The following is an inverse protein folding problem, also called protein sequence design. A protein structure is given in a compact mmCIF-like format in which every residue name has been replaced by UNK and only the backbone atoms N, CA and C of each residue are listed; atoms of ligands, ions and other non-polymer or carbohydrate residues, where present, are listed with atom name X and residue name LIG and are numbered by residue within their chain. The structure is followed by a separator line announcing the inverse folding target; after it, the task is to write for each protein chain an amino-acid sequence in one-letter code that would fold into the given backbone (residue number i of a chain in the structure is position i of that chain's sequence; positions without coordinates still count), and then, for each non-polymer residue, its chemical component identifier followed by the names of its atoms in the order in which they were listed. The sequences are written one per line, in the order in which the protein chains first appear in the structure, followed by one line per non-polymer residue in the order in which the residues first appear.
data_IF_093372280936
#
_entry.id   IF_093372280936
#
_cell.length_a   1.000
_cell.length_b   1.000
_cell.length_c   1.000
_cell.angle_alpha   90.00
_cell.angle_beta   90.00
_cell.angle_gamma   90.00
#
_symmetry.space_group_name_H-M   'P 1'
#
loop_
_entity.id
_entity.type
_entity.pdbx_description
1 polymer ?
#
# COMPACT_ATOMS: atom_id res chain seq x y z
N UNK A 1 -12.20 -10.46 19.62
CA UNK A 1 -11.62 -9.61 18.09
C UNK A 1 -10.45 -9.57 18.48
N UNK A 2 -9.30 -9.99 17.59
CA UNK A 2 -8.20 -9.56 17.38
C UNK A 2 -8.58 -8.28 16.67
N UNK A 3 -8.05 -6.86 16.65
CA UNK A 3 -7.67 -6.07 16.08
C UNK A 3 -6.98 -6.59 14.97
N UNK A 4 -7.00 -6.83 13.95
CA UNK A 4 -5.87 -6.39 13.02
C UNK A 4 -4.94 -5.19 12.91
N UNK A 5 -3.90 -6.04 12.73
CA UNK A 5 -2.77 -4.88 13.83
C UNK A 5 -2.27 -4.30 12.50
N UNK A 6 -2.87 -3.13 12.06
CA UNK A 6 -2.08 -2.44 11.09
C UNK A 6 -0.70 -1.67 11.26
N UNK A 7 0.17 -1.99 10.51
CA UNK A 7 1.77 -1.16 10.85
C UNK A 7 2.11 -1.28 9.43
N UNK A 8 1.50 0.32 8.95
CA UNK A 8 2.12 0.64 7.62
C UNK A 8 3.65 1.62 7.71
N UNK A 9 4.54 1.82 6.82
CA UNK A 9 5.83 2.72 6.75
C UNK A 9 5.55 4.08 7.63
N UNK A 10 6.66 4.53 8.10
CA UNK A 10 6.47 6.22 8.53
C UNK A 10 6.03 7.00 7.27
N UNK A 11 5.23 7.65 7.10
CA UNK A 11 4.60 8.82 6.07
C UNK A 11 5.45 9.67 6.29
N UNK A 12 4.59 11.04 4.77
CA UNK A 12 5.21 11.60 4.51
C UNK A 12 6.66 11.91 3.89
N UNK A 13 7.61 13.19 2.99
CA UNK A 13 8.26 13.11 2.31
C UNK A 13 9.55 13.98 3.18
N UNK A 14 9.39 14.09 4.36
CA UNK A 14 10.40 14.44 5.58
C UNK A 14 11.83 13.33 5.67
N UNK A 15 12.34 13.61 6.08
CA UNK A 15 13.93 12.98 6.39
C UNK A 15 13.87 11.72 7.27
N UNK A 16 12.46 11.50 7.99
CA UNK A 16 12.48 10.63 8.86
C UNK A 16 11.21 9.74 8.57
N UNK A 17 11.13 9.83 6.94
CA UNK A 17 9.55 9.40 6.05
C UNK A 17 10.12 7.82 5.41
N UNK A 18 9.17 7.00 5.09
CA UNK A 18 10.13 5.86 4.28
C UNK A 18 10.16 6.34 3.01
N UNK A 19 9.24 7.25 2.38
CA UNK A 19 10.14 7.92 0.70
C UNK A 19 11.16 8.34 1.34
N UNK A 20 12.06 8.39 2.01
CA UNK A 20 13.37 8.62 1.96
C UNK A 20 14.72 7.71 2.40
N UNK A 21 14.02 7.13 3.27
CA UNK A 21 14.60 5.73 3.65
C UNK A 21 14.62 4.25 3.28
N UNK A 22 13.75 3.89 2.13
CA UNK A 22 13.25 2.93 1.37
C UNK A 22 14.97 2.58 0.55
N UNK A 23 15.60 2.90 0.40
CA UNK A 23 16.46 2.69 -0.54
C UNK A 23 17.15 1.26 -0.94
N UNK A 24 17.05 0.51 0.38
CA UNK A 24 17.50 -0.71 0.10
C UNK A 24 16.31 -1.88 -0.57
N UNK A 25 15.07 -1.55 -0.54
CA UNK A 25 13.91 -2.37 -0.94
C UNK A 25 13.92 -2.07 -2.53
N UNK A 26 14.36 -0.76 -3.00
CA UNK A 26 14.55 0.09 -3.86
C UNK A 26 15.61 -0.38 -4.81
N UNK A 27 16.50 -0.75 -4.38
CA UNK A 27 17.82 -1.16 -4.63
C UNK A 27 17.91 -2.91 -5.37
N UNK A 28 17.13 -3.49 -4.00
CA UNK A 28 16.26 -4.58 -4.38
C UNK A 28 15.49 -4.94 -5.58
N UNK A 29 14.52 -4.17 -5.98
CA UNK A 29 13.56 -3.94 -6.82
C UNK A 29 14.35 -4.05 -8.04
N UNK A 30 15.51 -2.74 -8.36
CA UNK A 30 15.87 -2.56 -9.56
C UNK A 30 17.12 -3.69 -9.89
N UNK A 31 17.27 -4.50 -8.65
CA UNK A 31 18.45 -5.89 -9.17
C UNK A 31 17.47 -6.70 -9.57
N UNK A 32 16.17 -6.85 -9.48
CA UNK A 32 14.99 -7.95 -9.68
C UNK A 32 13.94 -7.44 -10.77
N UNK A 33 14.63 -6.24 -11.81
CA UNK A 33 14.07 -5.70 -12.70
C UNK A 33 14.29 -6.61 -14.05
N UNK A 34 15.17 -7.00 -14.28
CA UNK A 34 15.30 -7.49 -15.58
C UNK A 34 14.41 -9.17 -15.57
N UNK A 35 14.76 -9.60 -14.70
CA UNK A 35 13.74 -10.83 -14.00
C UNK A 35 12.26 -10.81 -14.41
N UNK A 36 12.13 -10.19 -13.87
CA UNK A 36 10.08 -9.12 -13.97
C UNK A 36 10.22 -9.03 -15.32
N UNK A 37 10.66 -8.63 -15.94
CA UNK A 37 10.74 -8.01 -17.36
C UNK A 37 10.73 -9.28 -18.29
N UNK A 38 11.28 -10.17 -18.10
CA UNK A 38 11.57 -11.43 -18.90
C UNK A 38 10.66 -12.51 -18.18
N UNK A 39 10.06 -12.53 -17.17
CA UNK A 39 8.79 -13.21 -16.59
C UNK A 39 7.41 -12.83 -17.61
N UNK A 40 7.28 -11.19 -17.83
CA UNK A 40 6.27 -10.51 -18.44
C UNK A 40 6.04 -11.25 -19.55
N UNK A 41 7.38 -10.71 -20.42
CA UNK A 41 7.83 -10.76 -21.50
C UNK A 41 7.37 -12.88 -22.65
N UNK A 42 7.83 -13.70 -21.33
CA UNK A 42 7.95 -15.17 -21.38
C UNK A 42 6.07 -15.32 -20.90
N UNK A 43 5.92 -15.38 -20.14
CA UNK A 43 4.61 -15.56 -19.49
C UNK A 43 3.15 -14.93 -19.06
N UNK A 44 3.23 -14.01 -19.49
CA UNK A 44 2.39 -13.30 -19.16
C UNK A 44 1.47 -12.77 -20.59
N UNK A 45 0.23 -14.19 -21.01
CA UNK A 45 -0.13 -14.12 -22.32
C UNK A 45 -1.18 -12.77 -22.38
N UNK A 46 -0.65 -11.66 -23.24
CA UNK A 46 -1.91 -10.78 -23.68
C UNK A 46 -2.72 -10.80 -24.52
N UNK A 47 -2.96 -12.50 -25.50
CA UNK A 47 -3.46 -12.74 -26.25
C UNK A 47 -5.12 -13.80 -26.01
N UNK A 48 -4.69 -14.16 -24.20
CA UNK A 48 -5.81 -15.19 -24.67
C UNK A 48 -6.40 -14.32 -23.33
N UNK A 49 -6.20 -13.80 -22.48
CA UNK A 49 -6.80 -12.41 -21.70
C UNK A 49 -8.42 -11.42 -22.46
N UNK A 50 -9.44 -11.72 -22.71
CA UNK A 50 -10.14 -11.94 -23.59
C UNK A 50 -10.97 -10.61 -22.75
N UNK A 51 -10.22 -9.25 -23.26
CA UNK A 51 -10.84 -7.99 -22.87
C UNK A 51 -12.19 -7.29 -23.11
N UNK A 52 -13.36 -7.34 -22.16
CA UNK A 52 -14.27 -6.63 -22.66
C UNK A 52 -14.22 -5.18 -22.67
N UNK A 53 -13.07 -4.64 -22.41
CA UNK A 53 -12.81 -2.99 -22.16
C UNK A 53 -11.26 -3.02 -22.35
N UNK A 54 -10.75 -3.21 -22.97
CA UNK A 54 -9.10 -2.89 -23.57
C UNK A 54 -8.49 -2.36 -21.99
N UNK A 55 -8.85 -3.02 -21.32
CA UNK A 55 -7.98 -2.65 -19.98
C UNK A 55 -7.10 -3.67 -19.39
N UNK A 56 -6.03 -3.32 -19.00
CA UNK A 56 -5.35 -4.07 -18.00
C UNK A 56 -5.38 -3.65 -16.70
N UNK A 57 -5.80 -4.35 -15.99
CA UNK A 57 -5.58 -4.13 -14.32
C UNK A 57 -4.73 -4.59 -13.33
N UNK A 58 -3.89 -4.09 -13.00
CA UNK A 58 -2.51 -4.03 -12.09
C UNK A 58 -2.58 -3.98 -10.50
N UNK A 59 -2.15 -4.67 -9.74
CA UNK A 59 -2.23 -4.21 -8.19
C UNK A 59 -1.22 -4.49 -7.41
N UNK A 60 -0.64 -3.77 -6.94
CA UNK A 60 0.61 -3.57 -5.95
C UNK A 60 0.05 -3.51 -4.44
N UNK A 61 0.50 -4.79 -3.68
CA UNK A 61 0.04 -5.09 -2.57
C UNK A 61 1.18 -4.62 -1.45
N UNK A 62 1.04 -4.07 -0.68
CA UNK A 62 2.08 -3.12 0.04
C UNK A 62 2.67 -2.39 -0.64
N UNK A 63 1.99 -1.05 -1.28
CA UNK A 63 2.64 -0.04 -2.10
C UNK A 63 3.19 0.80 -1.35
N UNK A 64 3.30 1.11 0.03
CA UNK A 64 3.57 1.94 1.25
C UNK A 64 3.47 3.36 0.70
N UNK A 65 4.16 4.11 0.54
CA UNK A 65 3.85 5.92 0.71
C UNK A 65 5.05 6.10 -1.04
N UNK A 66 5.58 5.07 -1.77
CA UNK A 66 6.42 5.59 -2.83
C UNK A 66 8.04 5.84 -2.34
N UNK A 67 9.28 6.20 -3.02
CA UNK A 67 8.96 6.45 -4.55
C UNK A 67 8.99 4.51 -5.34
N UNK A 68 9.13 3.47 -4.49
CA UNK A 68 9.19 2.48 -4.57
C UNK A 68 8.03 1.44 -5.91
N UNK A 69 7.06 1.82 -5.59
CA UNK A 69 6.27 1.74 -6.10
C UNK A 69 6.12 2.07 -7.16
N UNK A 70 6.11 3.48 -7.57
CA UNK A 70 6.00 3.98 -8.53
C UNK A 70 7.15 3.76 -9.90
N UNK A 71 8.48 2.99 -9.16
CA UNK A 71 9.50 2.74 -10.28
C UNK A 71 9.23 1.25 -10.77
N UNK A 72 8.66 0.09 -9.75
CA UNK A 72 8.41 -1.12 -10.04
C UNK A 72 7.00 -1.02 -11.08
N UNK A 73 5.81 -0.26 -10.62
CA UNK A 73 4.76 0.04 -12.19
C UNK A 73 5.25 0.37 -12.99
N UNK A 74 5.50 1.58 -13.00
CA UNK A 74 6.20 1.91 -14.53
C UNK A 74 7.30 0.65 -15.24
N UNK A 75 8.08 -0.20 -14.69
CA UNK A 75 8.90 -0.78 -15.22
C UNK A 75 8.11 -1.90 -15.93
N UNK A 76 6.80 -2.57 -15.24
CA UNK A 76 6.08 -3.65 -15.19
C UNK A 76 4.50 -3.07 -16.54
N UNK A 77 4.63 -1.90 -16.26
CA UNK A 77 3.77 -1.18 -17.87
C UNK A 77 4.20 -1.31 -18.99
N UNK A 78 5.48 -0.67 -18.62
CA UNK A 78 6.74 -0.93 -19.87
C UNK A 78 7.03 -2.33 -20.36
N UNK A 79 7.44 -3.19 -19.44
CA UNK A 79 6.90 -4.26 -19.90
C UNK A 79 6.17 -5.40 -20.55
N UNK A 80 5.17 -4.78 -20.74
CA UNK A 80 3.76 -5.17 -20.92
C UNK A 80 3.78 -4.32 -22.56
N UNK A 81 3.94 -3.19 -22.63
CA UNK A 81 3.70 -2.00 -24.00
C UNK A 81 4.51 -2.61 -24.33
N UNK A 82 5.91 -2.98 -24.49
CA UNK A 82 7.11 -3.81 -25.34
C UNK A 82 6.21 -4.92 -25.95
N UNK A 83 5.63 -6.20 -25.14
CA UNK A 83 5.32 -6.87 -25.36
C UNK A 83 4.18 -6.68 -26.49
N UNK A 84 3.40 -6.24 -26.22
CA UNK A 84 2.26 -5.59 -27.10
C UNK A 84 2.64 -5.46 -28.74
N UNK A 85 3.67 -4.30 -28.49
CA UNK A 85 4.35 -4.13 -29.92
C UNK A 85 5.10 -4.97 -30.25
N UNK A 86 5.58 -5.78 -29.67
CA UNK A 86 6.37 -7.22 -30.05
C UNK A 86 5.57 -8.56 -30.74
N UNK A 87 4.38 -8.02 -30.45
CA UNK A 87 3.30 -9.01 -31.75
C UNK A 87 2.68 -8.33 -32.62
N UNK A 88 2.63 -7.48 -33.07
CA UNK A 88 1.77 -6.32 -33.57
C UNK A 88 0.39 -6.36 -33.33
N UNK A 89 0.03 -6.16 -32.36
CA UNK A 89 -1.32 -5.94 -31.81
C UNK A 89 -2.17 -5.06 -32.39
N UNK A 90 -1.32 -3.95 -32.79
CA UNK A 90 -1.49 -2.14 -32.64
C UNK A 90 -2.73 -1.94 -33.54
N UNK A 91 -3.78 -2.06 -33.27
CA UNK A 91 -4.81 -1.26 -33.37
C UNK A 91 -4.61 -0.39 -32.66
N UNK A 92 -4.70 -0.72 -31.38
CA UNK A 92 -5.05 0.19 -30.49
C UNK A 92 -4.17 -0.41 -29.07
N UNK A 93 -3.72 0.39 -28.21
CA UNK A 93 -2.98 0.04 -26.74
C UNK A 93 -4.00 0.26 -26.15
N UNK A 94 -3.69 -1.10 -25.09
CA UNK A 94 -4.74 -0.85 -24.10
C UNK A 94 -4.22 0.09 -22.64
N UNK A 95 -5.49 0.58 -22.26
CA UNK A 95 -5.45 1.21 -20.93
C UNK A 95 -4.91 0.74 -19.53
N UNK A 96 -4.08 1.32 -18.98
CA UNK A 96 -3.74 0.81 -17.59
C UNK A 96 -4.57 1.44 -16.59
N UNK A 97 -5.20 0.44 -15.44
CA UNK A 97 -5.74 1.02 -14.35
C UNK A 97 -4.83 0.18 -13.19
N UNK A 98 -4.34 1.05 -12.58
CA UNK A 98 -3.27 0.95 -11.51
C UNK A 98 -3.61 0.81 -10.03
N UNK A 99 -3.59 -0.36 -9.12
CA UNK A 99 -4.30 -0.33 -8.03
C UNK A 99 -2.76 -0.72 -6.97
N UNK A 100 -3.13 0.78 -6.35
CA UNK A 100 -1.79 1.02 -4.96
C UNK A 100 -2.54 0.55 -3.82
N UNK A 101 -2.18 -0.75 -3.15
CA UNK A 101 -2.62 -1.47 -1.94
C UNK A 101 -1.82 -1.38 -0.95
N UNK A 102 -2.54 -0.67 0.19
CA UNK A 102 -1.88 -1.07 1.82
C UNK A 102 -2.96 -0.93 2.51
N UNK A 103 -2.55 -0.88 4.08
CA UNK A 103 -3.57 -0.82 5.07
C UNK A 103 -3.85 0.41 5.32
N UNK A 104 -5.24 0.44 5.50
CA UNK A 104 -6.02 1.85 5.96
C UNK A 104 -5.50 2.91 6.53
N UNK A 105 -4.43 2.32 7.35
CA UNK A 105 -3.73 3.64 7.94
C UNK A 105 -2.41 4.10 7.31
N UNK A 106 -1.78 3.65 6.29
CA UNK A 106 -1.10 4.09 5.31
C UNK A 106 -1.11 5.44 4.79
N UNK A 107 -0.30 6.07 4.64
CA UNK A 107 -0.39 7.56 3.98
C UNK A 107 -0.55 8.07 2.73
N UNK A 108 -1.57 7.35 2.40
CA UNK A 108 -2.26 7.67 0.91
C UNK A 108 -2.17 9.03 0.43
N UNK A 109 -2.04 10.16 1.13
CA UNK A 109 -1.71 11.22 0.95
C UNK A 109 -0.80 11.87 0.15
N UNK A 110 0.73 11.19 0.92
CA UNK A 110 1.92 11.03 -0.01
C UNK A 110 2.24 10.30 -0.91
N UNK A 111 1.23 9.40 -1.04
CA UNK A 111 1.10 8.62 -2.24
C UNK A 111 0.55 9.38 -3.17
N UNK A 112 -0.51 9.95 -3.09
CA UNK A 112 -0.87 10.49 -4.18
C UNK A 112 -0.43 12.01 -4.90
N UNK A 113 -0.35 12.67 -3.85
CA UNK A 113 0.54 13.55 -3.76
C UNK A 113 1.80 14.03 -4.60
N UNK A 114 2.60 12.52 -4.58
CA UNK A 114 4.05 11.97 -5.24
C UNK A 114 3.85 11.00 -6.52
N UNK A 115 2.18 10.82 -7.02
CA UNK A 115 2.24 10.02 -8.42
C UNK A 115 2.71 11.15 -9.64
N UNK A 116 3.33 10.26 -10.36
CA UNK A 116 4.10 10.73 -11.68
C UNK A 116 3.20 11.69 -12.26
N UNK A 117 3.51 12.82 -12.72
CA UNK A 117 2.33 13.27 -13.30
C UNK A 117 2.23 13.41 -14.84
N UNK A 118 3.52 12.71 -15.44
CA UNK A 118 3.67 12.26 -16.77
C UNK A 118 3.62 11.03 -17.29
N UNK A 119 2.77 10.01 -15.92
CA UNK A 119 2.30 8.79 -15.95
C UNK A 119 1.01 8.14 -17.52
N UNK A 120 1.40 7.31 -17.58
CA UNK A 120 0.56 6.66 -19.06
C UNK A 120 -0.54 5.46 -18.14
N UNK A 121 -1.15 5.83 -16.98
CA UNK A 121 -1.78 4.99 -16.09
C UNK A 121 -3.28 5.76 -15.53
N UNK A 122 -3.80 5.20 -15.26
CA UNK A 122 -5.36 5.28 -14.06
C UNK A 122 -4.65 4.94 -12.95
N UNK A 123 -4.70 5.96 -11.71
CA UNK A 123 -4.49 5.49 -10.52
C UNK A 123 -5.86 5.72 -9.54
N UNK A 124 -5.38 4.25 -8.61
CA UNK A 124 -6.58 4.39 -7.21
C UNK A 124 -5.99 3.58 -6.43
N UNK A 125 -5.81 4.60 -5.13
CA UNK A 125 -5.35 3.68 -3.60
C UNK A 125 -6.62 3.07 -2.97
N UNK A 126 -6.23 1.10 -2.72
CA UNK A 126 -7.14 0.35 -2.09
C UNK A 126 -6.68 0.09 -0.42
N UNK A 127 -7.65 0.71 0.19
CA UNK A 127 -6.95 0.71 2.07
C UNK A 127 -8.09 -0.87 2.48
N UNK A 128 -7.23 -2.21 2.82
CA UNK A 128 -7.22 -2.80 3.36
C UNK A 128 -5.99 -3.44 3.56
N UNK A 129 -5.99 -5.04 4.27
CA UNK A 129 -4.88 -5.89 4.79
C UNK A 129 -4.93 -6.89 3.44
N UNK A 130 -3.99 -7.29 2.75
CA UNK A 130 -3.98 -7.96 1.62
C UNK A 130 -4.48 -9.43 2.14
N UNK A 131 -4.25 -9.91 3.23
CA UNK A 131 -4.77 -11.22 3.70
C UNK A 131 -6.28 -11.35 3.36
N UNK A 132 -6.81 -10.29 3.54
CA UNK A 132 -8.84 -10.21 2.78
C UNK A 132 -8.56 -10.09 1.14
N UNK A 133 -9.82 -10.06 0.74
CA UNK A 133 -10.39 -9.76 -0.54
C UNK A 133 -10.03 -8.19 -0.82
N UNK A 134 -9.62 -7.40 -1.63
CA UNK A 134 -9.56 -6.30 -1.89
C UNK A 134 -10.47 -6.08 -3.19
N UNK A 135 -10.46 -6.87 -4.17
CA UNK A 135 -10.89 -6.46 -5.68
C UNK A 135 -12.10 -7.55 -5.72
N UNK A 136 -12.85 -7.49 -6.92
CA UNK A 136 -14.24 -8.00 -7.40
C UNK A 136 -13.42 -9.15 -7.94
N UNK A 137 -14.71 -10.50 -7.75
CA UNK A 137 -14.04 -11.63 -8.42
C UNK A 137 -12.88 -11.50 -9.72
N UNK A 138 -12.25 -12.19 -10.36
CA UNK A 138 -11.69 -11.96 -11.47
C UNK A 138 -11.44 -11.16 -12.26
N UNK A 139 -10.98 -9.64 -11.50
CA UNK A 139 -11.20 -8.45 -11.88
C UNK A 139 -9.52 -8.25 -12.51
N UNK A 140 -8.42 -8.38 -11.77
CA UNK A 140 -7.09 -8.13 -11.88
C UNK A 140 -6.20 -8.85 -12.91
N UNK A 141 -5.24 -8.53 -13.43
CA UNK A 141 -4.72 -9.13 -14.61
C UNK A 141 -3.42 -9.73 -14.18
N UNK A 142 -2.77 -8.44 -13.54
CA UNK A 142 -0.99 -8.60 -13.03
C UNK A 142 -1.54 -8.21 -11.14
N UNK A 143 -0.90 -9.19 -10.51
CA UNK A 143 -0.42 -8.40 -8.86
C UNK A 143 0.86 -8.75 -8.70
N UNK A 144 1.32 -7.80 -8.39
CA UNK A 144 2.87 -7.51 -7.13
C UNK A 144 2.71 -7.31 -6.17
N UNK A 145 3.64 -7.62 -5.12
CA UNK A 145 4.21 -7.54 -3.96
C UNK A 145 5.66 -7.85 -3.47
N UNK A 146 6.19 -6.43 -2.74
CA UNK A 146 7.50 -6.35 -2.58
C UNK A 146 7.59 -6.00 -1.53
N UNK A 147 8.53 -6.83 -0.59
CA UNK A 147 9.13 -6.66 1.05
C UNK A 147 7.79 -6.11 1.72
N UNK A 148 6.22 -6.94 1.25
CA UNK A 148 5.31 -6.56 2.37
C UNK A 148 4.53 -8.44 3.25
N UNK A 149 4.92 -9.11 2.12
CA UNK A 149 4.15 -10.73 2.90
C UNK A 149 5.12 -11.44 3.90
N UNK A 150 6.07 -10.47 4.10
CA UNK A 150 6.87 -10.92 5.28
C UNK A 150 6.33 -10.22 7.06
N UNK A 151 5.46 -9.51 6.54
CA UNK A 151 4.73 -8.56 7.87
C UNK A 151 3.68 -10.04 8.16
N UNK A 152 3.35 -10.57 9.18
CA UNK A 152 2.06 -11.38 9.63
C UNK A 152 0.77 -10.89 10.10
N UNK A 153 -0.40 -11.18 9.75
CA UNK A 153 -1.27 -10.40 10.08
C UNK A 153 -2.08 -10.34 11.10
N UNK A 154 -1.15 -11.18 12.06
CA UNK A 154 -1.29 -10.67 13.68
C UNK A 154 -0.30 -11.44 13.93
N UNK A 155 0.23 -11.09 15.44
CA UNK A 155 0.87 -11.75 16.92
C UNK A 155 0.34 -13.13 17.26
N UNK A 156 1.12 -13.99 16.92
CA UNK A 156 0.93 -15.71 17.34
C UNK A 156 0.19 -14.88 19.12
N UNK A 157 -1.21 -15.91 19.37
CA UNK A 157 -1.30 -15.89 20.95
C UNK A 157 -0.42 -16.74 21.78
N UNK A 158 0.13 -17.71 21.16
CA UNK A 158 0.77 -18.81 21.84
C UNK A 158 2.31 -18.01 22.74
N UNK A 159 2.61 -17.21 21.61
CA UNK A 159 3.77 -16.25 22.05
C UNK A 159 3.78 -15.40 23.24
N UNK A 160 2.47 -15.00 23.44
CA UNK A 160 1.84 -14.08 25.03
C UNK A 160 1.51 -14.93 25.96
N UNK A 161 1.31 -15.96 25.89
CA UNK A 161 0.72 -16.93 27.39
C UNK A 161 2.14 -17.63 27.76
N UNK A 162 2.11 -16.92 29.44
CA UNK A 162 3.22 -17.46 30.37
C UNK A 162 3.41 -19.04 30.25
N UNK A 163 1.72 -19.48 30.00
CA UNK A 163 1.75 -20.92 30.00
C UNK A 163 2.06 -22.08 29.13
N UNK A 164 2.78 -21.04 28.01
CA UNK A 164 3.12 -22.01 26.34
C UNK A 164 4.59 -22.35 26.76
N UNK A 165 5.00 -23.30 25.67
CA UNK A 165 6.02 -23.82 25.94
C UNK A 165 6.59 -22.66 24.26
N UNK A 166 5.40 -21.98 23.71
CA UNK A 166 6.39 -20.96 22.94
C UNK A 166 6.33 -19.59 23.63
N UNK A 167 5.92 -19.06 24.50
CA UNK A 167 6.24 -18.00 25.38
C UNK A 167 7.33 -17.34 25.29
N UNK A 168 7.55 -16.14 24.47
CA UNK A 168 9.01 -15.36 23.92
C UNK A 168 9.62 -14.49 25.07
N UNK A 169 9.77 -15.06 26.01
CA UNK A 169 9.69 -14.32 27.35
C UNK A 169 11.31 -13.88 27.26
N UNK A 170 11.41 -12.07 27.76
CA UNK A 170 12.40 -11.31 27.44
C UNK A 170 13.43 -11.28 25.82
N UNK A 171 12.23 -11.49 25.04
CA UNK A 171 12.60 -11.66 23.25
C UNK A 171 11.59 -10.86 22.34
N UNK A 172 12.24 -10.04 21.40
CA UNK A 172 10.89 -9.40 20.53
C UNK A 172 10.69 -10.21 19.52
N UNK A 173 11.56 -11.50 18.94
CA UNK A 173 11.43 -11.85 17.34
C UNK A 173 12.25 -13.44 17.65
N UNK A 174 11.53 -14.17 16.99
CA UNK A 174 12.19 -15.89 16.94
C UNK A 174 13.72 -15.97 16.40
N UNK A 175 14.12 -15.05 15.47
CA UNK A 175 15.58 -15.30 14.97
C UNK A 175 16.56 -15.46 16.21
N UNK A 176 16.65 -15.72 17.36
CA UNK A 176 17.38 -16.45 18.67
C UNK A 176 16.32 -16.25 19.51
N UNK A 177 15.72 -17.12 18.85
CA UNK A 177 14.40 -18.05 19.74
C UNK A 177 14.62 -19.31 20.06
N UNK A 178 14.00 -20.20 20.66
CA UNK A 178 13.88 -22.01 20.09
C UNK A 178 12.72 -21.88 18.58
N UNK A 179 13.21 -23.38 18.90
CA UNK A 179 12.47 -24.13 17.91
C UNK A 179 11.24 -24.13 17.75
N UNK A 180 10.53 -23.89 19.29
CA UNK A 180 9.04 -23.84 19.40
C UNK A 180 8.31 -23.00 19.21
N UNK A 181 9.38 -21.50 19.04
CA UNK A 181 9.00 -19.69 19.29
C UNK A 181 8.69 -19.97 17.43
N UNK A 182 9.99 -20.55 16.56
CA UNK A 182 10.23 -20.42 15.08
C UNK A 182 9.02 -21.53 14.75
N UNK A 183 8.56 -22.26 15.01
CA UNK A 183 7.34 -23.08 14.85
C UNK A 183 5.76 -22.05 14.50
N UNK A 184 5.73 -21.47 15.80
CA UNK A 184 4.26 -20.80 15.99
C UNK A 184 4.71 -19.49 15.09
N UNK A 185 5.99 -18.85 14.76
CA UNK A 185 5.72 -18.04 13.94
C UNK A 185 5.64 -18.82 12.28
N UNK A 186 6.13 -19.48 12.03
CA UNK A 186 6.11 -20.31 10.52
C UNK A 186 4.65 -20.81 10.22
N UNK A 187 3.72 -20.88 11.21
CA UNK A 187 2.40 -22.40 11.35
C UNK A 187 1.66 -20.62 10.78
N UNK A 188 1.77 -19.12 11.69
CA UNK A 188 1.05 -17.93 10.77
C UNK A 188 1.08 -18.07 10.02
N UNK A 189 2.68 -17.45 9.56
CA UNK A 189 2.99 -17.33 8.27
C UNK A 189 2.23 -18.27 7.27
N UNK A 190 2.13 -19.73 7.70
CA UNK A 190 2.06 -20.63 6.82
C UNK A 190 0.14 -20.37 6.99
N UNK A 191 -0.85 -19.80 7.99
CA UNK A 191 -1.75 -19.53 7.25
C UNK A 191 -2.51 -18.46 6.87
N UNK A 192 -1.06 -16.79 7.16
CA UNK A 192 -1.44 -15.84 6.52
C UNK A 192 -1.34 -16.26 4.85
N UNK A 193 -0.78 -16.80 4.36
CA UNK A 193 -0.11 -17.08 2.90
C UNK A 193 -1.45 -17.96 1.92
N UNK A 194 -1.67 -18.89 3.02
CA UNK A 194 -3.22 -19.23 2.53
C UNK A 194 -4.14 -18.62 2.35
N UNK A 195 -4.43 -18.05 3.59
CA UNK A 195 -5.58 -16.97 3.42
C UNK A 195 -5.27 -15.44 2.10
N UNK A 196 -3.91 -15.51 1.62
CA UNK A 196 -3.32 -14.18 0.62
C UNK A 196 -4.13 -15.25 -0.03
N UNK A 197 -3.46 -16.37 -0.65
CA UNK A 197 -3.37 -17.16 -2.12
C UNK A 197 -5.12 -17.68 -2.38
N UNK A 198 -5.58 -17.66 -1.43
CA UNK A 198 -7.15 -17.68 -1.57
C UNK A 198 -7.72 -16.81 -2.17
N UNK A 199 -7.68 -15.33 -1.56
CA UNK A 199 -8.12 -14.20 -1.51
C UNK A 199 -7.55 -13.75 -3.40
N UNK A 200 -6.53 -13.96 -3.64
CA UNK A 200 -5.96 -13.70 -4.74
C UNK A 200 -6.76 -14.73 -6.17
N UNK A 201 -6.70 -15.70 -5.90
CA UNK A 201 -7.54 -16.73 -6.44
C UNK A 201 -8.46 -16.29 -7.10
N UNK A 202 -9.14 -15.83 -6.06
CA UNK A 202 -10.84 -15.15 -6.61
C UNK A 202 -11.04 -14.32 -7.35
N UNK A 203 -9.42 -13.09 -7.19
CA UNK A 203 -9.44 -11.91 -7.89
C UNK A 203 -8.65 -11.59 -9.28
N UNK A 204 -7.73 -12.64 -9.50
CA UNK A 204 -6.86 -12.61 -10.67
C UNK A 204 -7.90 -13.33 -11.58
N UNK A 205 -7.69 -13.37 -12.97
CA UNK A 205 -8.32 -13.76 -13.44
C UNK A 205 -7.38 -15.06 -14.21
N UNK A 206 -8.02 -15.90 -14.76
CA UNK A 206 -7.98 -17.10 -15.49
C UNK A 206 -6.86 -16.77 -16.23
N UNK A 207 -5.17 -17.40 -16.01
CA UNK A 207 -4.84 -17.04 -17.19
C UNK A 207 -3.57 -15.62 -16.27
N UNK A 208 -3.76 -14.76 -15.74
CA UNK A 208 -3.37 -13.54 -14.81
C UNK A 208 -2.13 -13.96 -14.32
N UNK A 209 -1.33 -13.18 -13.51
CA UNK A 209 0.28 -12.92 -12.94
C UNK A 209 0.01 -12.37 -11.63
N UNK A 210 0.93 -13.38 -11.06
CA UNK A 210 1.81 -12.86 -9.45
C UNK A 210 2.95 -12.63 -9.53
N UNK A 211 3.62 -11.67 -9.28
CA UNK A 211 4.72 -11.72 -8.63
C UNK A 211 5.10 -11.30 -7.56
N UNK A 212 6.17 -11.61 -6.77
CA UNK A 212 6.14 -11.67 -5.60
C UNK A 212 7.74 -11.17 -4.97
N UNK A 213 7.87 -10.26 -4.42
CA UNK A 213 9.70 -10.18 -3.92
C UNK A 213 9.53 -10.22 -2.41
N UNK A 214 9.94 -11.11 -1.70
CA UNK A 214 9.61 -11.43 -0.49
C UNK A 214 11.48 -11.80 0.36
N UNK A 215 11.02 -10.72 1.05
CA UNK A 215 12.92 -11.24 2.33
C UNK A 215 12.75 -12.79 3.02
N UNK A 216 13.63 -13.82 2.43
CA UNK A 216 13.71 -15.35 2.75
C UNK A 216 15.17 -15.39 2.62
N UNK A 217 15.28 -16.94 2.60
CA UNK A 217 16.44 -17.65 3.27
C UNK A 217 16.44 -18.75 2.23
N UNK A 218 17.68 -18.87 1.82
CA UNK A 218 18.20 -20.01 1.01
C UNK A 218 18.06 -21.29 1.78
N UNK A 219 17.53 -22.54 0.84
CA UNK A 219 16.85 -23.38 1.42
C UNK A 219 17.76 -24.01 2.23
N UNK A 220 17.85 -24.56 3.41
CA UNK A 220 18.54 -25.31 4.52
C UNK A 220 19.19 -24.65 5.48
N UNK A 221 19.45 -23.26 5.07
CA UNK A 221 20.36 -22.27 5.94
C UNK A 221 18.93 -22.00 7.10
N UNK A 222 19.45 -22.15 8.06
CA UNK A 222 18.98 -21.77 9.95
C UNK A 222 18.74 -20.85 10.25
N UNK A 223 17.60 -20.32 10.43
CA UNK A 223 17.26 -19.03 11.06
C UNK A 223 17.90 -18.48 12.24
N UNK A 224 18.58 -18.92 12.81
CA UNK A 224 19.28 -18.34 13.50
C UNK A 224 20.89 -17.59 13.16
N UNK A 225 21.31 -17.71 11.60
CA UNK A 225 21.97 -17.55 10.57
C UNK A 225 21.37 -16.26 9.68
N UNK A 226 20.03 -16.04 9.86
CA UNK A 226 19.58 -14.46 9.10
C UNK A 226 20.71 -13.31 9.23
N UNK A 227 21.09 -12.84 8.31
CA UNK A 227 22.12 -11.60 8.29
C UNK A 227 20.94 -10.53 9.14
N UNK A 228 19.98 -10.47 8.85
CA UNK A 228 19.56 -9.62 9.99
C UNK A 228 19.15 -9.78 11.52
N UNK A 229 19.59 -10.69 12.02
CA UNK A 229 19.30 -11.26 13.50
C UNK A 229 19.95 -10.13 14.72
N UNK A 230 21.07 -9.51 14.30
CA UNK A 230 21.81 -9.05 15.10
C UNK A 230 21.05 -7.57 15.28
N UNK A 231 20.44 -6.96 14.24
CA UNK A 231 19.47 -6.10 14.37
C UNK A 231 18.02 -6.07 15.85
N UNK A 232 17.36 -7.54 15.66
CA UNK A 232 16.70 -7.87 16.31
C UNK A 232 17.11 -8.23 17.76
N UNK A 233 18.50 -8.64 18.40
CA UNK A 233 18.83 -8.84 18.78
C UNK A 233 19.74 -7.61 19.43
N UNK A 234 20.19 -6.37 18.47
CA UNK A 234 20.04 -5.24 19.50
C UNK A 234 18.75 -4.50 19.56
N UNK A 235 17.57 -4.60 19.15
CA UNK A 235 16.45 -4.05 19.73
C UNK A 235 16.01 -4.43 21.41
N UNK A 236 16.31 -6.02 21.37
CA UNK A 236 15.90 -6.45 22.35
C UNK A 236 16.37 -6.29 23.45
N UNK A 237 17.92 -5.99 23.39
CA UNK A 237 19.42 -5.61 24.26
C UNK A 237 18.67 -4.20 24.63
N UNK A 238 18.68 -3.21 23.81
CA UNK A 238 18.07 -1.95 24.15
C UNK A 238 16.90 -2.12 24.60
N UNK A 239 16.27 -2.54 24.51
CA UNK A 239 14.67 -2.90 25.92
C UNK A 239 14.96 -3.41 27.13
N UNK A 240 15.98 -4.50 26.70
CA UNK A 240 15.98 -4.50 28.50
C UNK A 240 17.19 -4.09 29.21
N UNK A 241 17.86 -3.12 28.37
CA UNK A 241 18.65 -1.85 29.29
C UNK A 241 17.88 -0.84 29.65
N UNK A 242 16.43 -0.57 28.67
CA UNK A 242 15.27 0.38 29.26
C UNK A 242 14.32 0.02 30.46
N UNK A 243 14.83 -1.56 30.53
CA UNK A 243 14.20 -1.96 31.68
C UNK A 243 14.72 -1.65 32.91
N UNK A 244 15.94 -1.73 33.23
CA UNK A 244 17.06 -2.08 34.09
C UNK A 244 16.99 -0.52 34.40
N UNK A 245 16.55 0.87 33.57
CA UNK A 245 16.90 2.23 33.71
C UNK A 245 15.13 2.58 34.41
N UNK A 246 14.40 1.21 34.92
CA UNK A 246 13.06 1.68 34.97
C UNK A 246 12.28 2.62 34.13
N UNK A 247 12.49 1.88 32.73
CA UNK A 247 11.81 3.77 31.76
C UNK A 247 10.57 2.69 31.24
N UNK A 248 10.43 1.58 31.27
CA UNK A 248 9.36 0.36 30.91
C UNK A 248 9.57 -0.80 32.11
N UNK A 249 8.24 -1.81 31.96
CA UNK A 249 8.32 -3.26 32.75
C UNK A 249 8.42 -4.11 32.07
N UNK A 250 9.16 -5.13 33.24
CA UNK A 250 9.34 -6.09 31.89
C UNK A 250 8.77 -7.14 31.37
N UNK A 251 7.46 -7.18 32.15
CA UNK A 251 5.87 -7.58 31.38
C UNK A 251 5.75 -6.82 29.88
N UNK A 252 6.09 -5.65 30.17
CA UNK A 252 6.21 -5.07 28.16
C UNK A 252 6.93 -5.46 27.25
N UNK A 253 8.09 -5.70 27.31
CA UNK A 253 8.82 -6.35 27.19
C UNK A 253 8.57 -7.90 26.26
N UNK A 254 8.41 -8.72 27.60
CA UNK A 254 7.44 -10.24 27.46
C UNK A 254 5.76 -10.34 26.77
N UNK A 255 5.70 -8.77 27.04
CA UNK A 255 4.34 -9.17 25.76
C UNK A 255 4.53 -8.80 24.45
N UNK A 256 5.80 -7.99 24.29
CA UNK A 256 6.01 -7.52 22.80
C UNK A 256 6.76 -8.49 21.76
N UNK A 257 6.31 -8.62 20.56
CA UNK A 257 6.50 -9.48 19.43
C UNK A 257 6.54 -8.98 18.54
N UNK A 258 7.55 -8.67 17.12
CA UNK A 258 7.62 -8.28 16.25
C UNK A 258 6.62 -9.54 15.46
N UNK A 259 5.71 -8.90 14.79
CA UNK A 259 4.95 -10.00 14.05
C UNK A 259 5.16 -9.91 12.18
N UNK A 260 6.84 -10.50 12.12
CA UNK A 260 7.53 -10.33 10.98
C UNK A 260 8.26 -12.26 11.36
N UNK A 261 7.54 -12.34 9.64
CA UNK A 261 8.40 -14.15 9.78
C UNK A 261 8.89 -13.71 8.28
N UNK A 262 10.77 -13.60 8.04
CA UNK A 262 11.45 -13.32 7.37
C UNK A 262 12.23 -14.70 6.85
N UNK A 263 12.03 -15.76 7.23
CA UNK A 263 13.05 -17.02 7.28
C UNK A 263 12.78 -17.85 5.87
N UNK A 264 11.37 -17.41 5.28
CA UNK A 264 10.72 -17.91 4.22
C UNK A 264 12.04 -18.45 3.46
N UNK A 265 11.81 -19.47 2.72
CA UNK A 265 12.57 -20.50 1.95
C UNK A 265 11.91 -21.03 0.88
N UNK A 266 12.61 -21.21 -0.31
CA UNK A 266 11.91 -22.02 -2.06
C UNK A 266 10.96 -22.67 -1.29
N UNK A 267 11.44 -23.91 -0.80
CA UNK A 267 11.07 -25.26 -0.16
C UNK A 267 9.89 -25.25 0.82
N UNK A 268 9.70 -24.07 1.43
CA UNK A 268 8.50 -23.70 1.79
C UNK A 268 7.37 -22.67 1.17
N UNK A 269 7.35 -21.88 0.23
CA UNK A 269 6.80 -21.17 -0.87
C UNK A 269 6.02 -22.11 -1.68
N UNK A 270 6.99 -23.11 -2.12
CA UNK A 270 6.63 -24.05 -3.35
C UNK A 270 6.01 -25.22 -2.29
N UNK A 271 5.61 -25.45 -1.45
CA UNK A 271 4.50 -26.19 -0.55
C UNK A 271 3.71 -25.38 -0.21
N UNK A 272 3.45 -24.18 -0.16
CA UNK A 272 2.23 -23.24 0.03
C UNK A 272 1.62 -22.79 -0.82
N UNK A 273 2.58 -23.13 -2.38
CA UNK A 273 1.93 -22.71 -3.45
C UNK A 273 1.37 -23.92 -3.80
N UNK A 274 1.66 -25.13 -3.61
CA UNK A 274 1.21 -26.33 -4.10
C UNK A 274 0.58 -26.77 -3.11
N UNK A 275 -0.16 -26.34 -2.06
CA UNK A 275 -1.14 -27.11 -1.32
C UNK A 275 -2.51 -26.39 -1.76
N UNK A 276 -2.41 -24.33 -1.65
CA UNK A 276 -3.30 -23.82 -2.13
C UNK A 276 -4.45 -24.71 -3.20
N UNK A 277 -3.34 -24.80 -4.66
CA UNK A 277 -3.55 -25.33 -5.87
C UNK A 277 -3.90 -24.35 -6.78
N UNK A 278 -4.40 -23.22 -6.42
CA UNK A 278 -4.82 -21.79 -7.51
C UNK A 278 -3.71 -21.35 -8.61
N UNK A 279 -2.37 -21.68 -8.40
CA UNK A 279 -1.13 -20.96 -8.89
C UNK A 279 -0.15 -22.10 -9.28
N UNK A 280 0.43 -21.88 -10.63
CA UNK A 280 1.40 -22.53 -11.16
C UNK A 280 2.99 -21.50 -10.55
N UNK A 281 3.97 -22.24 -10.39
CA UNK A 281 5.34 -21.48 -9.76
C UNK A 281 6.35 -21.54 -11.50
N UNK A 282 5.78 -20.43 -12.33
CA UNK A 282 6.53 -20.25 -13.50
C UNK A 282 8.29 -19.95 -13.22
N UNK A 283 8.56 -19.23 -12.30
CA UNK A 283 10.05 -19.18 -11.85
C UNK A 283 9.78 -18.96 -10.00
N UNK A 284 10.88 -19.13 -9.60
CA UNK A 284 11.17 -19.13 -8.56
C UNK A 284 13.29 -18.59 -7.91
N UNK A 285 13.69 -17.85 -7.56
CA UNK A 285 15.04 -17.84 -7.44
C UNK A 285 14.99 -16.82 -6.20
N UNK A 286 16.48 -17.13 -5.60
CA UNK A 286 16.80 -16.28 -4.14
C UNK A 286 17.70 -15.38 -4.81
N UNK A 287 18.01 -14.43 -4.46
CA UNK A 287 19.29 -13.72 -4.86
C UNK A 287 19.69 -12.48 -3.76
N UNK A 288 20.96 -12.40 -3.88
CA UNK A 288 21.44 -11.45 -2.99
C UNK A 288 21.65 -10.22 -2.98
N UNK A 289 20.27 -9.55 -2.28
CA UNK A 289 20.38 -8.00 -2.08
C UNK A 289 20.76 -7.01 -1.34
N UNK A 290 21.91 -7.86 -0.50
CA UNK A 290 23.37 -7.42 0.34
C UNK A 290 23.77 -5.91 -0.40
N UNK A 291 23.89 -4.62 0.39
CA UNK A 291 24.80 -4.02 -0.14
C UNK A 291 25.85 -3.80 -0.55
N UNK A 292 26.14 -3.73 -1.86
CA UNK A 292 27.46 -4.13 -2.95
C UNK A 292 28.51 -3.25 -2.71
N UNK A 293 28.83 -2.64 -1.13
CA UNK A 293 29.45 -1.55 -1.43
C UNK A 293 30.66 -2.22 -0.64
N UNK A 294 32.31 -2.19 -0.49
CA UNK A 294 33.33 -3.15 0.14
C UNK A 294 33.45 -1.72 0.85
N UNK A 295 32.75 -0.74 1.80
CA UNK A 295 32.60 0.18 2.31
C UNK A 295 32.14 -0.11 3.94
N UNK A 296 32.69 0.48 5.02
CA UNK A 296 31.69 -0.06 6.36
C UNK A 296 30.17 0.05 6.22
N UNK A 297 29.20 -0.47 7.08
CA UNK A 297 28.32 -0.22 7.26
C UNK A 297 27.46 1.11 7.62
N UNK A 298 27.13 1.72 6.80
CA UNK A 298 26.14 3.03 6.60
C UNK A 298 25.37 2.97 7.78
N UNK A 299 25.78 3.13 9.23
CA UNK A 299 25.11 2.77 10.52
C UNK A 299 23.87 4.10 10.96
N UNK A 300 23.96 4.68 10.92
CA UNK A 300 22.55 6.14 10.47
C UNK A 300 21.46 5.88 9.53
N UNK A 301 22.31 5.41 8.14
CA UNK A 301 21.44 4.99 7.76
C UNK A 301 20.53 3.36 7.47
N UNK A 302 21.11 2.58 8.02
CA UNK A 302 20.87 1.51 8.56
C UNK A 302 19.58 1.56 9.96
N UNK A 303 19.87 2.37 10.84
CA UNK A 303 19.12 3.06 11.70
C UNK A 303 17.88 3.44 11.43
N UNK A 304 17.91 4.69 10.63
CA UNK A 304 16.78 5.28 9.99
C UNK A 304 15.77 4.50 9.38
N UNK A 305 16.65 3.11 8.29
CA UNK A 305 15.52 2.49 7.86
C UNK A 305 14.90 1.51 8.28
N UNK A 306 15.83 0.81 9.64
CA UNK A 306 14.74 0.32 10.58
C UNK A 306 13.79 1.42 11.42
N UNK A 307 14.28 2.63 11.72
CA UNK A 307 13.00 3.05 12.02
C UNK A 307 11.89 3.45 11.63
N UNK A 308 11.97 3.67 10.45
CA UNK A 308 10.60 4.23 9.44
C UNK A 308 9.94 3.09 8.81
N UNK A 309 10.67 1.79 9.53
CA UNK A 309 9.81 0.42 9.56
C UNK A 309 8.92 0.33 10.78
N UNK A 310 9.71 0.16 11.96
CA UNK A 310 9.34 -0.22 13.13
C UNK A 310 8.64 0.84 14.08
N UNK A 311 8.74 2.05 13.76
CA UNK A 311 8.39 3.75 14.39
C UNK A 311 6.86 2.96 15.31
N UNK A 312 6.22 2.52 13.61
CA UNK A 312 4.42 2.69 14.37
C UNK A 312 4.52 1.29 15.16
N UNK A 313 4.77 0.79 14.85
CA UNK A 313 4.71 -0.97 16.09
C UNK A 313 4.93 -0.47 17.58
N UNK A 314 5.87 0.08 17.43
CA UNK A 314 6.96 0.47 19.06
C UNK A 314 6.26 1.32 19.27
N UNK A 315 5.80 2.78 18.71
CA UNK A 315 5.03 3.79 19.54
C UNK A 315 3.48 2.73 19.98
N UNK A 316 3.07 2.11 18.79
CA UNK A 316 1.87 1.62 19.53
C UNK A 316 1.65 0.39 20.74
N UNK A 317 2.79 0.31 20.89
CA UNK A 317 3.02 -1.02 22.36
C UNK A 317 3.41 -0.15 23.20
N UNK A 318 4.24 1.33 23.34
CA UNK A 318 5.51 0.99 24.59
C UNK A 318 4.74 2.93 24.68
N UNK A 319 4.17 3.06 23.92
CA UNK A 319 3.72 4.97 24.30
C UNK A 319 2.23 4.93 24.72
N UNK A 320 2.03 3.97 25.79
CA UNK A 320 1.19 4.79 26.53
C UNK A 320 1.24 5.31 27.95
N UNK A 321 2.34 5.53 28.37
CA UNK A 321 3.07 5.26 29.47
C UNK A 321 2.87 7.01 30.12
N UNK A 322 2.79 8.02 29.98
CA UNK A 322 3.27 9.50 30.71
C UNK A 322 5.15 9.74 30.13
N UNK A 323 5.34 8.78 29.15
CA UNK A 323 6.91 8.99 29.21
C UNK A 323 7.28 9.82 27.03
N UNK A 324 7.15 10.55 26.38
CA UNK A 324 6.76 11.29 25.11
C UNK A 324 7.24 10.29 23.99
N UNK A 325 6.90 10.24 23.25
CA UNK A 325 6.90 9.06 21.98
C UNK A 325 7.13 9.79 21.22
N UNK A 326 7.76 11.04 21.33
CA UNK A 326 8.12 11.86 20.24
C UNK A 326 8.85 13.83 20.85
N UNK A 327 10.29 13.57 20.15
CA UNK A 327 11.17 12.57 20.00
C UNK A 327 11.75 11.81 21.01
N UNK A 328 10.94 11.06 21.73
CA UNK A 328 11.04 10.98 22.96
C UNK A 328 10.95 9.44 23.58
N UNK A 329 11.79 8.42 22.75
CA UNK A 329 11.46 6.88 22.39
C UNK A 329 13.09 6.60 22.30
N UNK A 330 14.28 8.04 22.26
CA UNK A 330 15.23 7.72 21.66
C UNK A 330 16.53 8.59 22.68
N UNK A 331 16.76 7.91 23.60
CA UNK A 331 18.03 8.39 24.29
C UNK A 331 18.01 7.49 25.82
N UNK A 332 17.60 7.72 27.20
CA UNK A 332 16.21 7.16 27.22
C UNK A 332 14.68 7.26 26.63
N UNK A 333 14.19 8.44 26.03
CA UNK A 333 14.56 9.90 26.36
C UNK A 333 13.59 10.81 27.32
N UNK A 334 12.45 11.14 26.78
CA UNK A 334 11.81 12.09 27.57
C UNK A 334 10.36 12.68 27.61
N UNK A 335 9.40 12.21 27.95
CA UNK A 335 8.15 12.71 29.01
C UNK A 335 6.88 12.83 28.39
N UNK A 336 5.96 12.37 28.30
CA UNK A 336 4.57 12.31 27.96
C UNK A 336 3.72 13.51 28.28
N UNK A 337 4.19 14.91 28.33
CA UNK A 337 3.04 15.61 27.97
C UNK A 337 2.18 14.59 26.68
N UNK A 338 1.04 14.82 26.62
CA UNK A 338 -0.23 14.48 28.13
C UNK A 338 -1.49 13.96 27.30
N UNK A 339 -1.83 13.18 27.99
CA UNK A 339 -3.50 12.82 27.92
C UNK A 339 -4.08 13.12 26.39
N UNK A 340 -3.73 12.23 25.31
CA UNK A 340 -5.31 11.19 25.29
C UNK A 340 -6.07 10.41 25.83
N UNK A 341 -7.34 10.93 25.16
CA UNK A 341 -8.47 10.43 25.74
C UNK A 341 -9.72 10.47 25.02
N UNK A 342 -10.59 9.53 24.60
CA UNK A 342 -11.01 7.68 25.16
C UNK A 342 -11.86 7.91 24.62
N UNK A 343 -12.11 6.64 23.23
CA UNK A 343 -12.73 5.47 23.12
C UNK A 343 -14.13 5.20 22.17
N UNK A 344 -14.48 5.42 21.22
CA UNK A 344 -14.98 3.29 20.80
C UNK A 344 -16.10 2.75 21.74
N UNK A 345 -16.70 2.22 20.89
CA UNK A 345 -16.80 1.01 19.76
C UNK A 345 -17.43 0.01 19.16
N UNK A 346 -17.96 -0.19 18.08
CA UNK A 346 -18.61 -1.43 17.09
C UNK A 346 -19.74 -1.69 17.62
N UNK A 347 -20.72 -2.34 16.88
CA UNK A 347 -20.62 -3.73 15.51
C UNK A 347 -21.69 -4.21 14.24
N UNK A 348 -21.14 -4.78 13.50
CA UNK A 348 -21.71 -5.85 12.70
C UNK A 348 -23.41 -6.30 12.55
N UNK A 349 -23.77 -6.93 11.54
CA UNK A 349 -24.11 -8.26 10.96
C UNK A 349 -24.40 -8.62 9.25
N UNK A 350 -24.88 -9.24 9.10
CA UNK A 350 -24.36 -9.89 7.47
C UNK A 350 -25.98 -9.97 7.15
N UNK A 351 -25.76 -10.10 5.39
CA UNK A 351 -26.23 -11.08 4.62
C UNK A 351 -25.91 -10.52 2.79
N UNK A 352 -25.20 -11.97 2.23
CA UNK A 352 -24.31 -11.37 1.11
C UNK A 352 -25.24 -10.90 -0.06
N UNK A 353 -25.14 -10.13 -1.00
CA UNK A 353 -25.26 -8.62 -1.80
C UNK A 353 -23.86 -8.55 -2.99
N UNK A 354 -24.44 -8.28 -4.30
CA UNK A 354 -23.73 -8.53 -5.24
C UNK A 354 -22.08 -7.78 -5.04
N UNK A 355 -21.04 -7.99 -5.46
CA UNK A 355 -19.96 -7.03 -4.72
C UNK A 355 -19.58 -5.96 -5.38
N UNK A 356 -19.92 -4.83 -4.90
CA UNK A 356 -19.87 -3.54 -5.18
C UNK A 356 -18.11 -3.11 -4.84
N UNK A 357 -17.44 -2.50 -6.05
CA UNK A 357 -16.12 -1.44 -6.00
C UNK A 357 -16.63 -0.20 -5.89
N UNK A 358 -16.64 0.99 -4.93
CA UNK A 358 -16.97 1.69 -4.83
C UNK A 358 -15.59 2.67 -4.99
N UNK A 359 -15.57 3.86 -6.17
CA UNK A 359 -14.86 4.49 -6.51
C UNK A 359 -14.61 6.17 -5.88
N UNK A 360 -14.17 6.45 -5.10
CA UNK A 360 -14.00 7.97 -4.20
C UNK A 360 -13.38 8.66 -5.07
N UNK A 361 -13.29 9.90 -6.17
CA UNK A 361 -12.72 10.93 -6.26
C UNK A 361 -12.93 12.01 -5.90
N UNK A 362 -11.21 12.86 -5.39
CA UNK A 362 -10.94 14.02 -4.95
C UNK A 362 -9.85 13.99 -5.71
N UNK A 363 -9.55 15.75 -5.93
CA UNK A 363 -7.94 16.38 -5.77
C UNK A 363 -7.28 15.71 -4.94
N UNK A 364 -5.61 15.62 -5.86
CA UNK A 364 -5.15 14.62 -5.35
C UNK A 364 -4.50 15.31 -3.66
N UNK A 365 -4.40 16.23 -3.57
CA UNK A 365 -3.91 17.12 -2.38
C UNK A 365 -4.91 17.27 -1.06
N UNK A 366 -6.33 16.55 -1.63
CA UNK A 366 -6.92 16.66 -0.42
C UNK A 366 -6.68 15.43 0.63
N UNK A 367 -7.74 14.97 2.14
CA UNK A 367 -6.77 14.03 2.77
C UNK A 367 -7.57 13.06 2.71
N UNK A 368 -7.47 11.98 2.01
CA UNK A 368 -7.77 10.48 2.03
C UNK A 368 -7.50 9.24 2.88
N UNK A 369 -6.39 10.05 4.00
CA UNK A 369 -6.24 9.15 4.78
C UNK A 369 -7.60 9.23 5.93
N UNK A 370 -8.01 10.83 6.18
CA UNK A 370 -9.00 10.89 6.67
C UNK A 370 -10.76 9.77 6.37
N UNK A 371 -10.82 9.88 4.76
CA UNK A 371 -11.58 9.22 4.23
C UNK A 371 -11.47 7.82 4.87
N UNK A 372 -10.20 6.86 3.79
CA UNK A 372 -10.01 5.61 4.45
C UNK A 372 -10.05 5.15 6.12
N UNK A 373 -9.83 6.06 6.79
CA UNK A 373 -9.68 5.58 8.57
C UNK A 373 -11.10 6.00 8.70
N UNK A 374 -12.04 6.34 8.22
CA UNK A 374 -13.33 6.65 8.48
C UNK A 374 -14.59 5.86 7.94
N UNK A 375 -14.13 4.81 6.65
CA UNK A 375 -14.57 3.95 6.29
C UNK A 375 -14.90 2.44 6.97
N UNK A 376 -16.41 2.34 6.98
CA UNK A 376 -17.04 1.37 8.10
C UNK A 376 -16.19 -0.49 7.42
N UNK A 377 -15.42 -0.37 8.51
CA UNK A 377 -14.58 -2.05 8.71
C UNK A 377 -15.54 -3.38 8.26
N UNK A 378 -16.92 -2.85 8.80
CA UNK A 378 -17.71 -3.66 7.95
C UNK A 378 -18.88 -3.82 7.03
N UNK A 379 -17.92 -3.00 5.72
CA UNK A 379 -18.89 -2.41 4.83
C UNK A 379 -18.86 -3.63 3.86
N UNK A 380 -19.93 -3.90 3.27
CA UNK A 380 -20.61 -5.01 2.34
C UNK A 380 -19.80 -4.48 0.47
N UNK A 381 -18.92 -3.62 0.86
CA UNK A 381 -18.04 -2.96 -0.57
C UNK A 381 -17.14 -2.41 -0.79
N UNK A 382 -16.19 -2.77 -1.70
CA UNK A 382 -14.93 -2.67 -1.72
C UNK A 382 -14.80 -0.95 -2.29
N UNK A 383 -13.80 -0.57 -1.61
CA UNK A 383 -13.49 1.29 -1.49
C UNK A 383 -12.17 1.18 -2.12
N UNK A 384 -12.13 2.35 -3.35
CA UNK A 384 -10.76 3.03 -3.66
C UNK A 384 -11.23 4.29 -3.69
N UNK A 385 -10.00 5.07 -3.07
CA UNK A 385 -9.91 6.28 -3.79
C UNK A 385 -8.87 7.01 -4.84
N UNK A 386 -9.53 7.71 -5.79
CA UNK A 386 -9.10 8.23 -7.18
C UNK A 386 -8.42 9.38 -6.78
N UNK A 387 -7.43 9.48 -6.92
CA UNK A 387 -6.38 11.10 -7.27
C UNK A 387 -7.02 11.75 -8.21
N UNK A 388 -7.20 12.50 -8.44
CA UNK A 388 -7.06 13.82 -9.88
C UNK A 388 -8.55 14.57 -9.91
N UNK A 389 -8.57 15.53 -11.00
CA UNK A 389 -9.58 16.87 -10.77
C UNK A 389 -10.91 15.70 -11.63
N UNK A 390 -12.05 15.77 -10.95
CA UNK A 390 -13.20 15.66 -11.24
C UNK A 390 -13.52 16.20 -13.02
N UNK A 391 -12.95 16.80 -13.22
CA UNK A 391 -13.23 17.07 -14.38
C UNK A 391 -12.31 16.50 -16.10
N UNK A 392 -11.30 15.75 -15.50
CA UNK A 392 -10.20 14.78 -16.85
C UNK A 392 -10.69 13.78 -16.09
N UNK A 393 -10.33 12.66 -17.23
CA UNK A 393 -10.81 11.24 -17.07
C UNK A 393 -10.32 10.50 -15.96
N UNK A 394 -10.62 10.09 -15.01
CA UNK A 394 -10.33 9.60 -14.16
C UNK A 394 -9.65 7.59 -13.85
N UNK A 395 -10.84 6.94 -15.45
CA UNK A 395 -11.05 5.97 -15.44
C UNK A 395 -10.79 5.12 -17.12
N UNK A 396 -10.62 4.25 -16.93
CA UNK A 396 -10.54 3.38 -18.13
C UNK A 396 -11.85 3.68 -19.02
N UNK A 397 -11.75 3.25 -20.80
CA UNK A 397 -13.06 3.53 -21.21
C UNK A 397 -14.10 2.23 -20.83
N UNK A 398 -15.42 2.76 -20.55
CA UNK A 398 -16.55 1.97 -20.32
C UNK A 398 -15.92 0.53 -19.20
N UNK A 399 -15.52 1.06 -17.81
CA UNK A 399 -15.20 0.92 -16.64
C UNK A 399 -15.94 0.88 -15.02
N UNK A 400 -16.83 1.67 -15.58
CA UNK A 400 -17.88 2.46 -14.71
C UNK A 400 -19.40 1.96 -14.63
N UNK A 401 -19.72 1.80 -13.93
CA UNK A 401 -21.60 1.34 -14.06
C UNK A 401 -22.41 2.59 -13.85
N UNK A 402 -22.09 3.36 -12.69
CA UNK A 402 -22.72 4.01 -12.22
C UNK A 402 -21.88 5.12 -11.76
N UNK A 403 -22.15 6.35 -11.85
CA UNK A 403 -21.03 7.74 -11.16
C UNK A 403 -22.45 8.50 -10.61
N UNK A 404 -21.68 9.63 -9.00
CA UNK A 404 -22.59 10.05 -8.75
C UNK A 404 -21.66 11.32 -8.17
N UNK A 405 -22.41 12.66 -7.89
CA UNK A 405 -21.93 13.78 -7.51
C UNK A 405 -22.98 14.48 -7.09
N UNK A 406 -22.88 15.13 -5.93
CA UNK A 406 -23.61 15.78 -5.39
C UNK A 406 -23.50 17.42 -5.20
N UNK A 407 -22.03 17.70 -4.96
CA UNK A 407 -21.60 19.24 -4.53
C UNK A 407 -20.36 19.28 -5.46
N UNK A 408 -19.11 18.37 -5.99
CA UNK A 408 -18.39 19.12 -6.29
C UNK A 408 -18.45 19.66 -7.98
N UNK A 409 -19.45 19.38 -8.27
CA UNK A 409 -19.47 20.50 -9.82
C UNK A 409 -19.69 22.12 -9.90
N UNK A 410 -19.94 22.39 -8.20
CA UNK A 410 -20.22 23.52 -8.14
C UNK A 410 -18.62 24.87 -7.90
N UNK A 411 -17.13 23.84 -8.14
CA UNK A 411 -15.99 24.02 -8.15
C UNK A 411 -15.37 24.10 -9.77
N UNK A 412 -15.30 25.40 -10.44
CA UNK A 412 -14.43 25.58 -11.72
C UNK A 412 -13.27 24.57 -11.42
N UNK A 413 -12.76 24.37 -12.44
CA UNK A 413 -11.25 24.18 -12.90
C UNK A 413 -10.25 24.64 -12.58
N UNK A 414 -10.60 26.17 -12.98
CA UNK A 414 -9.52 26.94 -12.74
C UNK A 414 -10.28 28.56 -12.81
N UNK A 415 -9.41 29.75 -12.12
CA UNK A 415 -10.24 30.71 -12.39
C UNK A 415 -9.77 30.92 -13.85
N UNK A 416 -10.98 31.60 -14.22
CA UNK A 416 -10.99 32.10 -15.42
C UNK A 416 -9.89 33.77 -15.99
N UNK A 417 -9.20 32.84 -17.07
CA UNK A 417 -8.01 33.78 -17.42
C UNK A 417 -8.36 35.24 -17.61
N UNK A 418 -9.36 35.76 -18.32
CA UNK A 418 -9.79 36.87 -18.71
C UNK A 418 -10.32 37.61 -17.54
N UNK A 419 -9.54 37.29 -15.94
CA UNK A 419 -9.46 37.88 -14.95
C UNK A 419 -8.55 37.88 -14.15
N UNK A 420 -7.41 37.08 -14.73
CA UNK A 420 -5.63 37.03 -14.16
C UNK A 420 -5.05 37.90 -15.01
N UNK A 421 -5.81 38.23 -16.02
CA UNK A 421 -4.83 39.76 -17.15
C UNK A 421 -5.10 40.86 -16.49
N UNK A 422 -4.17 41.24 -16.19
CA UNK A 422 -4.28 42.53 -15.71
C UNK A 422 -4.07 44.07 -16.69
N UNK A 423 -4.37 43.63 -17.76
CA UNK A 423 -5.45 44.53 -19.11
C UNK A 423 -6.73 44.69 -19.02
N UNK A 424 -7.35 43.73 -18.63
CA UNK A 424 -8.82 43.54 -18.55
C UNK A 424 -9.87 44.08 -17.85
N UNK A 425 -10.86 44.91 -18.32
CA UNK A 425 -11.66 45.51 -17.64
C UNK A 425 -12.57 45.03 -17.01
N UNK A 426 -11.99 43.97 -16.37
CA UNK A 426 -13.15 43.22 -14.76
C UNK A 426 -12.19 42.71 -13.94
N UNK A 427 -11.63 43.20 -12.71
CA UNK A 427 -11.12 43.22 -11.57
C UNK A 427 -12.92 43.27 -10.81
N UNK A 428 -12.62 42.42 -9.62
CA UNK A 428 -13.95 41.77 -9.06
C UNK A 428 -14.18 42.91 -8.22
N UNK A 429 -13.78 44.54 -7.88
CA UNK A 429 -13.60 45.44 -7.16
C UNK A 429 -13.43 44.84 -5.65
N UNK A 430 -12.95 44.13 -5.04
CA UNK A 430 -12.57 43.76 -3.68
C UNK A 430 -14.30 42.70 -3.41
N UNK A 431 -14.78 42.18 -4.14
CA UNK A 431 -15.75 41.34 -3.79
C UNK A 431 -15.40 39.72 -3.99
N UNK A 432 -15.69 39.13 -3.87
CA UNK A 432 -14.95 37.41 -3.34
C UNK A 432 -16.34 36.55 -4.68
N UNK A 433 -18.02 36.93 -4.93
CA UNK A 433 -18.69 35.88 -5.60
C UNK A 433 -19.16 36.66 -6.57
N UNK A 434 -19.70 35.63 -7.78
CA UNK A 434 -19.95 36.40 -8.92
C UNK A 434 -21.26 36.55 -8.69
N UNK A 435 -22.40 36.49 -7.73
CA UNK A 435 -23.82 36.79 -8.01
C UNK A 435 -23.64 38.35 -7.35
N UNK A 436 -22.58 38.52 -6.65
CA UNK A 436 -22.21 40.25 -6.66
C UNK A 436 -21.38 40.64 -7.39
N UNK A 437 -20.93 40.18 -8.27
CA UNK A 437 -19.68 40.78 -9.53
C UNK A 437 -20.71 41.10 -10.29
N UNK A 438 -19.78 42.00 -11.86
CA UNK A 438 -20.61 42.51 -12.34
C UNK A 438 -21.52 41.62 -13.61
N UNK A 439 -22.22 41.72 -14.63
CA UNK A 439 -23.06 40.89 -15.78
C UNK A 439 -21.79 40.05 -16.47
N UNK A 440 -20.11 41.21 -16.71
CA UNK A 440 -19.27 40.68 -17.53
C UNK A 440 -18.96 39.67 -16.50
N UNK A 441 -18.48 40.02 -15.56
CA UNK A 441 -17.53 39.35 -14.42
C UNK A 441 -18.41 37.54 -14.66
N UNK A 442 -19.71 38.02 -14.72
CA UNK A 442 -20.89 36.15 -14.32
C UNK A 442 -20.59 36.08 -15.42
N UNK A 443 -20.53 36.26 -16.85
CA UNK A 443 -20.92 35.66 -17.86
C UNK A 443 -19.51 35.08 -18.45
N UNK A 444 -17.97 35.50 -17.43
CA UNK A 444 -16.55 35.06 -17.23
C UNK A 444 -17.02 33.81 -16.81
N UNK A 445 -17.41 34.26 -15.43
CA UNK A 445 -17.48 32.46 -14.79
C UNK A 445 -18.56 31.74 -15.34
N UNK A 446 -19.66 32.09 -16.14
CA UNK A 446 -20.50 30.87 -16.47
C UNK A 446 -19.59 30.32 -17.93
N UNK A 447 -18.89 30.68 -18.65
CA UNK A 447 -18.21 30.37 -19.88
C UNK A 447 -17.54 29.43 -19.22
N UNK A 448 -16.59 29.56 -18.16
CA UNK A 448 -15.78 28.63 -18.00
C UNK A 448 -16.17 27.45 -17.03
N UNK A 449 -17.56 27.37 -16.71
CA UNK A 449 -18.41 26.46 -15.84
C UNK A 449 -19.01 25.80 -17.25
N UNK A 450 -19.36 26.45 -18.69
CA UNK A 450 -20.01 25.28 -19.26
C UNK A 450 -18.80 24.48 -20.50
N UNK A 451 -17.11 25.44 -20.54
CA UNK A 451 -16.42 24.61 -20.55
C UNK A 451 -15.97 23.36 -20.05
N UNK A 452 -16.10 23.49 -18.31
CA UNK A 452 -15.70 22.40 -17.42
C UNK A 452 -16.82 21.68 -17.39
N UNK A 453 -18.12 21.71 -17.96
CA UNK A 453 -19.37 20.58 -17.84
C UNK A 453 -19.26 20.13 -19.29
N UNK A 454 -18.93 20.83 -20.34
CA UNK A 454 -18.42 19.74 -21.93
C UNK A 454 -17.36 18.87 -21.62
N UNK A 455 -16.25 19.25 -20.82
CA UNK A 455 -15.03 18.49 -20.52
C UNK A 455 -15.47 17.32 -19.34
N UNK A 456 -16.32 17.34 -18.40
CA UNK A 456 -17.14 16.07 -17.97
C UNK A 456 -17.62 15.32 -18.55
N UNK A 457 -18.55 15.82 -19.06
CA UNK A 457 -19.64 15.03 -19.62
C UNK A 457 -19.26 14.35 -20.93
N UNK A 458 -18.28 15.14 -21.44
CA UNK A 458 -17.27 13.80 -22.40
C UNK A 458 -16.15 12.72 -22.11
N UNK A 459 -15.34 13.33 -20.52
CA UNK A 459 -15.13 12.01 -19.64
C UNK A 459 -15.32 11.33 -19.26
N UNK A 460 -16.90 11.22 -18.67
CA UNK A 460 -17.96 10.22 -17.90
C UNK A 460 -18.53 9.63 -19.02
N UNK A 461 -18.84 9.95 -20.32
CA UNK A 461 -19.60 9.25 -21.06
C UNK A 461 -18.61 8.06 -21.84
N UNK A 462 -17.41 8.51 -22.07
CA UNK A 462 -16.17 7.09 -22.36
C UNK A 462 -15.94 5.95 -21.08
N UNK A 463 -15.98 6.36 -20.11
CA UNK A 463 -15.43 5.49 -18.80
C UNK A 463 -16.91 4.99 -18.26
N UNK A 464 -18.17 5.23 -18.32
CA UNK A 464 -19.26 4.66 -18.47
C UNK A 464 -19.79 3.53 -19.06
N UNK A 465 -20.30 2.36 -18.93
CA UNK A 465 -20.57 1.25 -19.41
C UNK A 465 -22.01 1.80 -20.06
N UNK A 466 -22.18 1.78 -21.57
CA UNK A 466 -23.74 1.81 -22.12
C UNK A 466 -23.88 0.21 -21.71
N UNK A 467 -24.81 -0.05 -21.16
CA UNK A 467 -25.65 -1.19 -21.41
C UNK A 467 -26.66 -0.97 -22.76
N UNK A 468 -26.63 -1.97 -23.77
CA UNK A 468 -27.50 -1.82 -24.32
C UNK A 468 -29.44 -1.84 -24.63
#
# INVERSE_FOLDING_TARGET
MSSNLEFPMSGGDGANSYSKNSRYQGEAINLLKEMIIEAIAKKFDITSLSFSSNTIRIADLGCSVGPNTFNAMKSIVEAIEWKYHSKNLTTEMPEFQLFFNDHASNDFNTLFTTLPPDRQYFAAGVPGSFYGRLFPKSSIHLMYSSFALHWLSKVPEELLDNGSLAWNKGKIHYTSASKEIANVYAAQFAKDMDTFFNARADEIIVGGMMILIIPGLADGVHYSQDPRRPFFDAFNQSLLDMVKLGMINEDEVDSFNLPLYITTSPKEMTKLVERNGCFSIERMEVSDTGPKNDGPPNLPAILMHYRVILEGIFTKHFGNLGCSVGPNTFNAMKNILEAIKWKYHSKNFTTEMPEFQLFFNDHASNDFNIFFTTLPPDREYLAAGVPGSFYGRLFPKSSIHLMYSSFALQWLSKVPEELLDNGSLTWNKGKIHYTSASKEIANVYAAQFAKDMDTFFNARADEIIVEE
#
